data_IF_370486736042
#
_entry.id   IF_370486736042
#
_cell.length_a   1.000
_cell.length_b   1.000
_cell.length_c   1.000
_cell.angle_alpha   90.00
_cell.angle_beta   90.00
_cell.angle_gamma   90.00
#
_symmetry.space_group_name_H-M   'P 1'
#
loop_
_entity.id
_entity.type
_entity.pdbx_description
1 polymer ?
#
# COMPACT_ATOMS: atom_id res chain seq x y z
N UNK A 1 19.86 16.88 -40.00
CA UNK A 1 17.85 16.91 -39.13
C UNK A 1 18.12 17.33 -38.16
N UNK A 2 17.96 18.50 -37.76
CA UNK A 2 18.65 19.29 -36.01
C UNK A 2 17.21 19.59 -35.63
N UNK A 3 17.37 18.91 -34.59
CA UNK A 3 16.14 18.80 -33.69
C UNK A 3 15.73 20.44 -32.89
N UNK A 4 14.57 20.57 -33.15
CA UNK A 4 14.69 21.83 -32.53
C UNK A 4 14.23 22.19 -31.28
N UNK A 5 14.54 23.39 -30.78
CA UNK A 5 14.85 23.12 -28.94
C UNK A 5 13.45 23.13 -28.36
N UNK A 6 12.78 22.81 -29.35
CA UNK A 6 10.88 22.48 -28.43
C UNK A 6 11.20 21.30 -28.52
N UNK A 7 11.94 19.91 -28.94
CA UNK A 7 11.84 18.80 -29.17
C UNK A 7 12.74 18.38 -28.19
N UNK A 8 13.90 18.95 -28.10
CA UNK A 8 14.91 18.12 -27.06
C UNK A 8 14.19 18.77 -25.40
N UNK A 9 13.35 20.01 -25.79
CA UNK A 9 12.39 19.95 -23.92
C UNK A 9 11.15 19.17 -23.68
N UNK A 10 11.05 18.33 -24.61
CA UNK A 10 9.89 17.37 -25.37
C UNK A 10 10.10 16.49 -24.28
N UNK A 11 11.67 15.85 -24.91
CA UNK A 11 11.85 14.35 -24.68
C UNK A 11 12.91 14.47 -23.67
N UNK A 12 13.15 15.61 -22.77
CA UNK A 12 13.88 15.66 -21.48
C UNK A 12 12.55 15.44 -20.56
N UNK A 13 11.02 16.46 -20.73
CA UNK A 13 10.05 16.64 -19.91
C UNK A 13 9.53 14.54 -19.46
N UNK A 14 9.50 13.86 -20.95
CA UNK A 14 9.25 12.41 -21.19
C UNK A 14 10.04 11.92 -20.50
N UNK A 15 11.10 11.58 -20.57
CA UNK A 15 12.54 11.08 -19.53
C UNK A 15 12.18 11.50 -18.25
N UNK A 16 11.86 12.64 -17.79
CA UNK A 16 11.87 12.45 -16.54
C UNK A 16 10.50 12.42 -15.95
N UNK A 17 9.22 12.27 -16.22
CA UNK A 17 8.10 12.26 -16.06
C UNK A 17 8.62 10.22 -16.35
N UNK A 18 9.45 9.78 -16.67
CA UNK A 18 9.59 8.38 -17.23
C UNK A 18 10.23 7.37 -15.83
N UNK A 19 10.97 8.62 -15.54
CA UNK A 19 12.02 8.18 -14.41
C UNK A 19 11.08 8.65 -12.93
N UNK A 20 10.28 9.47 -13.06
CA UNK A 20 9.59 9.61 -11.90
C UNK A 20 8.50 8.22 -11.53
N UNK A 21 7.84 7.89 -13.11
CA UNK A 21 7.24 7.01 -12.53
C UNK A 21 8.04 5.78 -12.09
N UNK A 22 9.11 5.63 -12.67
CA UNK A 22 9.62 4.17 -11.93
C UNK A 22 10.16 4.63 -10.63
N UNK A 23 10.42 5.27 -10.20
CA UNK A 23 10.25 5.92 -8.76
C UNK A 23 9.18 5.69 -7.92
N UNK A 24 8.18 5.70 -8.17
CA UNK A 24 6.86 5.90 -7.85
C UNK A 24 6.57 4.68 -7.88
N UNK A 25 6.15 3.28 -8.95
CA UNK A 25 6.31 2.03 -8.92
C UNK A 25 7.33 1.71 -7.55
N UNK A 26 8.80 2.02 -8.10
CA UNK A 26 9.65 0.85 -7.31
C UNK A 26 9.36 1.17 -5.76
N UNK A 27 9.16 2.79 -5.18
CA UNK A 27 8.68 2.88 -3.59
C UNK A 27 7.43 2.10 -3.52
N UNK A 28 6.39 2.11 -4.04
CA UNK A 28 5.15 2.18 -4.04
C UNK A 28 5.13 0.23 -3.88
N UNK A 29 5.95 -0.29 -4.60
CA UNK A 29 6.12 -1.97 -4.30
C UNK A 29 7.03 -2.12 -2.81
N UNK A 30 7.80 -1.20 -2.13
CA UNK A 30 8.78 -1.17 -1.16
C UNK A 30 7.58 -1.46 -0.27
N UNK A 31 6.32 -0.68 -0.25
CA UNK A 31 5.53 -1.00 1.15
C UNK A 31 5.15 -2.19 1.30
N UNK A 32 4.82 -2.80 0.11
CA UNK A 32 4.19 -4.08 0.38
C UNK A 32 5.33 -4.72 0.88
N UNK A 33 6.58 -5.23 0.83
CA UNK A 33 8.13 -5.68 1.40
C UNK A 33 7.82 -5.29 3.02
N UNK A 34 8.23 -3.70 3.13
CA UNK A 34 7.30 -3.44 4.47
C UNK A 34 6.75 -3.77 5.21
N UNK A 35 5.30 -3.89 4.59
CA UNK A 35 4.51 -4.58 5.48
C UNK A 35 4.42 -6.04 5.51
N UNK A 36 5.03 -6.87 4.62
CA UNK A 36 5.44 -7.83 4.94
C UNK A 36 6.43 -8.04 5.85
N UNK A 37 7.79 -7.44 5.67
CA UNK A 37 8.66 -8.27 6.96
C UNK A 37 8.14 -7.21 8.78
N UNK A 38 7.36 -6.01 8.44
CA UNK A 38 6.65 -5.56 9.80
C UNK A 38 5.29 -6.97 10.34
N UNK A 39 4.95 -7.24 9.15
CA UNK A 39 3.77 -8.07 9.50
C UNK A 39 4.56 -9.61 10.35
N UNK A 40 5.61 -10.31 9.81
CA UNK A 40 6.55 -11.28 10.16
C UNK A 40 6.74 -11.06 11.82
N UNK A 41 7.68 -9.91 11.79
CA UNK A 41 8.01 -9.19 13.14
C UNK A 41 7.11 -9.26 14.07
N UNK A 42 5.97 -8.71 13.97
CA UNK A 42 4.55 -8.82 14.66
C UNK A 42 4.45 -9.70 15.52
N UNK A 43 4.16 -10.66 14.29
CA UNK A 43 3.88 -12.47 14.70
C UNK A 43 4.91 -12.88 15.33
N UNK A 44 5.88 -12.79 15.61
CA UNK A 44 7.47 -13.13 16.08
C UNK A 44 7.31 -12.61 17.42
N UNK A 45 7.05 -11.00 17.34
CA UNK A 45 7.07 -10.36 18.67
C UNK A 45 5.93 -10.66 19.66
N UNK A 46 4.61 -11.23 19.08
CA UNK A 46 3.54 -11.34 20.22
C UNK A 46 4.10 -12.82 20.72
N UNK A 47 4.34 -13.92 19.54
CA UNK A 47 4.54 -15.20 20.03
C UNK A 47 5.53 -14.99 20.79
N UNK A 48 6.74 -14.66 20.56
CA UNK A 48 7.35 -14.77 22.00
C UNK A 48 6.95 -13.69 23.18
N UNK A 49 6.06 -12.54 23.42
CA UNK A 49 5.77 -12.02 24.79
C UNK A 49 4.53 -13.09 25.36
N UNK A 50 3.77 -13.50 24.12
CA UNK A 50 3.32 -14.44 24.91
C UNK A 50 3.62 -15.74 25.85
N UNK A 51 4.63 -16.50 24.96
CA UNK A 51 5.64 -17.16 25.94
C UNK A 51 6.64 -17.67 27.21
N UNK A 52 6.72 -16.03 26.90
CA UNK A 52 7.35 -15.27 28.42
C UNK A 52 6.01 -15.19 29.32
N UNK A 53 5.06 -14.50 29.16
CA UNK A 53 3.59 -14.53 29.45
C UNK A 53 3.27 -16.00 30.09
N UNK A 54 3.51 -17.05 29.79
CA UNK A 54 3.18 -18.44 30.05
C UNK A 54 3.51 -19.05 31.29
N UNK A 55 4.83 -18.23 31.85
CA UNK A 55 6.04 -18.62 32.38
C UNK A 55 5.77 -17.56 34.34
N UNK A 56 4.48 -16.97 34.00
CA UNK A 56 3.43 -16.43 34.98
C UNK A 56 2.59 -17.61 35.80
N UNK A 57 2.34 -17.28 36.65
CA UNK A 57 1.02 -18.37 37.05
C UNK A 57 -0.18 -18.19 37.04
N UNK A 58 -0.80 -18.80 36.70
CA UNK A 58 -2.14 -18.97 35.58
C UNK A 58 -3.61 -18.84 36.62
N UNK A 59 -4.35 -18.32 36.22
CA UNK A 59 -5.97 -17.97 37.02
C UNK A 59 -6.17 -16.78 37.65
N UNK A 60 -7.56 -16.01 36.90
CA UNK A 60 -8.83 -16.98 37.34
C UNK A 60 -9.61 -17.12 36.28
N UNK A 61 -10.31 -17.57 35.45
CA UNK A 61 -11.55 -17.50 34.36
C UNK A 61 -11.88 -16.04 34.00
N UNK A 62 -11.15 -15.42 33.39
CA UNK A 62 -11.88 -14.39 32.44
C UNK A 62 -12.47 -15.49 31.33
N UNK A 63 -13.86 -14.66 31.85
CA UNK A 63 -14.84 -15.61 30.22
C UNK A 63 -14.64 -15.03 29.39
N UNK A 64 -15.13 -15.84 28.07
CA UNK A 64 -14.77 -15.58 26.48
C UNK A 64 -14.54 -14.63 26.04
N UNK A 65 -14.96 -13.51 26.66
CA UNK A 65 -15.22 -12.32 26.02
C UNK A 65 -13.91 -11.70 26.05
N UNK A 66 -13.12 -12.17 27.24
CA UNK A 66 -12.03 -11.22 27.64
C UNK A 66 -10.73 -12.00 26.58
N UNK A 67 -10.64 -13.59 26.13
CA UNK A 67 -10.32 -14.00 25.02
C UNK A 67 -10.53 -13.26 23.74
N UNK A 68 -11.85 -13.03 23.70
CA UNK A 68 -12.00 -12.73 22.16
C UNK A 68 -11.28 -11.20 22.25
N UNK A 69 -11.44 -10.10 23.61
CA UNK A 69 -10.61 -9.13 23.51
C UNK A 69 -9.43 -8.71 23.15
N UNK A 70 -8.45 -9.90 23.54
CA UNK A 70 -6.92 -9.94 23.72
C UNK A 70 -6.81 -10.57 21.99
N UNK A 71 -7.91 -11.36 21.48
CA UNK A 71 -7.32 -11.95 20.20
C UNK A 71 -7.88 -10.44 19.36
N UNK A 72 -8.59 -10.02 19.22
CA UNK A 72 -9.07 -8.88 18.37
C UNK A 72 -7.69 -7.81 18.99
N UNK A 73 -7.25 -7.28 19.40
CA UNK A 73 -6.12 -6.62 19.67
C UNK A 73 -5.09 -7.16 18.61
N UNK A 74 -4.84 -8.44 18.92
CA UNK A 74 -3.58 -8.78 18.62
C UNK A 74 -3.93 -9.22 17.00
N UNK A 75 -5.20 -9.56 16.35
CA UNK A 75 -5.59 -9.98 14.58
C UNK A 75 -6.05 -9.09 14.71
N UNK A 76 -6.01 -7.40 15.18
CA UNK A 76 -5.78 -6.27 14.45
C UNK A 76 -4.90 -5.42 13.56
N UNK A 77 -3.65 -5.54 13.85
CA UNK A 77 -2.93 -4.96 13.39
C UNK A 77 -2.65 -6.10 12.05
N UNK A 78 -2.50 -7.46 12.18
CA UNK A 78 -1.85 -8.13 11.05
C UNK A 78 -3.25 -7.99 9.85
N UNK A 79 -4.54 -7.62 10.16
CA UNK A 79 -5.93 -7.36 9.19
C UNK A 79 -5.27 -5.95 8.66
N UNK A 80 -4.59 -4.85 9.09
CA UNK A 80 -3.74 -3.55 8.75
C UNK A 80 -2.83 -3.69 8.02
N UNK A 81 -1.74 -4.63 8.40
CA UNK A 81 -1.05 -4.84 7.36
C UNK A 81 -1.68 -5.54 6.04
N UNK A 82 -2.49 -6.78 6.05
CA UNK A 82 -2.98 -7.16 4.57
C UNK A 82 -3.62 -6.07 3.72
N UNK A 83 -4.04 -4.90 4.95
CA UNK A 83 -5.38 -4.05 3.88
C UNK A 83 -4.47 -2.93 2.86
N UNK A 84 -2.90 -3.02 3.56
CA UNK A 84 -1.39 -2.62 2.74
C UNK A 84 -1.43 -2.83 1.37
N UNK A 85 -1.36 -4.76 1.08
CA UNK A 85 -1.52 -5.56 0.39
C UNK A 85 -2.74 -5.27 -0.77
N UNK A 86 -3.50 -5.05 -0.48
CA UNK A 86 -4.50 -5.10 -1.37
C UNK A 86 -5.43 -4.03 -0.53
N UNK A 87 -5.11 -2.85 -1.36
CA UNK A 87 -5.55 -1.80 -1.57
C UNK A 87 -6.86 -2.03 -2.38
N UNK A 88 -8.08 -1.42 -1.82
CA UNK A 88 -9.55 -1.54 -2.13
C UNK A 88 -9.46 -1.01 -3.72
N UNK A 89 -9.16 -1.47 -4.73
CA UNK A 89 -9.46 -1.28 -6.16
C UNK A 89 -10.35 -0.41 -6.46
N UNK A 90 -11.99 -0.56 -5.87
CA UNK A 90 -12.53 0.29 -6.26
C UNK A 90 -12.57 1.77 -6.09
N UNK A 91 -12.11 2.29 -4.59
CA UNK A 91 -11.82 3.66 -4.67
C UNK A 91 -10.91 4.69 -4.82
N UNK A 92 -9.98 3.63 -5.58
CA UNK A 92 -9.00 4.17 -6.35
C UNK A 92 -9.50 4.50 -7.96
N UNK A 93 -10.07 3.62 -8.44
CA UNK A 93 -10.80 4.23 -9.79
C UNK A 93 -11.94 5.01 -9.74
N UNK A 94 -12.80 5.09 -8.79
CA UNK A 94 -13.89 6.06 -8.65
C UNK A 94 -13.58 7.63 -8.55
N UNK A 95 -12.73 7.91 -7.71
CA UNK A 95 -12.01 9.41 -7.81
C UNK A 95 -10.63 9.52 -8.61
N UNK A 96 -10.38 8.66 -9.35
CA UNK A 96 -9.33 8.88 -10.21
C UNK A 96 -10.23 8.91 -11.83
N UNK A 97 -11.06 8.46 -11.54
CA UNK A 97 -12.24 8.69 -13.09
C UNK A 97 -12.64 10.29 -12.78
N UNK A 98 -12.83 11.01 -11.46
CA UNK A 98 -13.36 11.68 -11.49
C UNK A 98 -12.68 12.84 -11.76
N UNK A 99 -11.15 12.92 -11.62
CA UNK A 99 -9.84 13.43 -11.79
C UNK A 99 -9.43 13.12 -13.23
N UNK A 100 -9.40 12.36 -14.18
CA UNK A 100 -9.09 12.16 -15.89
C UNK A 100 -9.95 12.87 -16.87
N UNK A 101 -11.14 13.13 -16.01
CA UNK A 101 -12.27 13.73 -16.89
C UNK A 101 -12.18 15.06 -17.58
N UNK A 102 -11.03 15.76 -17.23
CA UNK A 102 -10.96 16.50 -17.85
C UNK A 102 -9.22 17.16 -17.98
N UNK A 103 -8.45 15.56 -18.44
CA UNK A 103 -7.20 15.37 -18.84
C UNK A 103 -6.71 15.33 -20.43
N UNK A 104 -7.16 14.36 -20.71
CA UNK A 104 -7.39 13.89 -22.44
C UNK A 104 -8.66 12.93 -22.66
N UNK A 105 -9.06 13.43 -23.93
CA UNK A 105 -10.15 12.67 -24.35
C UNK A 105 -9.58 11.16 -24.97
N UNK A 106 -8.78 10.89 -25.13
CA UNK A 106 -7.62 9.56 -25.44
C UNK A 106 -7.16 8.81 -23.90
N UNK A 107 -7.90 7.31 -24.01
CA UNK A 107 -7.63 6.60 -23.07
C UNK A 107 -6.38 6.35 -22.84
N UNK A 108 -5.79 6.17 -21.54
CA UNK A 108 -4.05 5.93 -22.03
C UNK A 108 -3.71 4.69 -21.96
N UNK A 109 -2.61 4.08 -22.85
CA UNK A 109 -2.60 3.09 -23.94
C UNK A 109 -1.57 2.05 -22.53
N UNK A 110 -1.09 2.86 -21.83
CA UNK A 110 0.44 2.41 -20.96
C UNK A 110 0.07 0.41 -20.32
N UNK A 111 -1.32 0.07 -20.21
CA UNK A 111 -1.68 -0.86 -19.65
C UNK A 111 -2.61 -1.43 -20.87
N UNK A 112 -2.16 -2.15 -21.51
CA UNK A 112 -2.76 -2.63 -23.04
C UNK A 112 -3.85 -3.87 -22.36
N UNK A 113 -5.26 -3.79 -22.01
CA UNK A 113 -5.83 -4.89 -22.05
C UNK A 113 -6.62 -5.42 -23.45
N UNK A 114 -5.14 -7.08 -23.57
CA UNK A 114 -5.61 -7.55 -24.83
C UNK A 114 -6.95 -7.82 -25.37
N UNK A 115 -7.82 -7.78 -24.72
CA UNK A 115 -9.68 -7.64 -24.98
C UNK A 115 -10.07 -6.19 -25.53
N UNK A 116 -9.28 -5.34 -25.12
CA UNK A 116 -9.81 -3.72 -26.04
C UNK A 116 -9.21 -3.50 -27.38
N UNK A 117 -8.60 -4.74 -27.95
CA UNK A 117 -7.95 -4.69 -28.99
C UNK A 117 -8.00 -5.78 -29.98
N UNK A 118 -8.33 -5.11 -31.04
CA UNK A 118 -8.71 -6.62 -32.25
C UNK A 118 -7.73 -6.95 -32.76
N UNK A 119 -6.74 -6.26 -33.03
CA UNK A 119 -5.25 -6.64 -33.21
C UNK A 119 -4.12 -5.73 -33.28
N UNK A 120 -2.44 -5.76 -33.33
CA UNK A 120 -1.61 -5.50 -32.55
C UNK A 120 -1.65 -4.03 -33.31
N UNK A 121 -1.76 -3.97 -34.86
CA UNK A 121 -1.60 -2.41 -35.93
C UNK A 121 -2.69 -1.71 -35.22
N UNK A 122 -4.33 -1.85 -34.79
CA UNK A 122 -5.05 -1.37 -33.66
C UNK A 122 -4.31 -0.48 -32.62
N UNK A 123 -3.22 -1.40 -31.63
CA UNK A 123 -2.70 -1.01 -30.81
C UNK A 123 -1.51 0.05 -31.15
N UNK A 124 -0.65 -0.42 -32.16
CA UNK A 124 0.62 0.72 -32.96
C UNK A 124 -0.15 2.10 -33.20
N UNK A 125 -1.36 1.75 -34.21
CA UNK A 125 -1.99 3.08 -34.60
C UNK A 125 -2.85 4.21 -33.56
N UNK A 126 -3.26 3.43 -32.27
CA UNK A 126 -3.85 4.37 -31.36
C UNK A 126 -2.56 4.70 -30.45
N UNK A 127 -1.53 3.89 -30.91
CA UNK A 127 0.09 4.53 -29.67
C UNK A 127 0.58 5.79 -30.57
N UNK A 128 0.61 5.54 -31.44
CA UNK A 128 0.77 6.43 -32.48
C UNK A 128 0.28 8.01 -32.50
N UNK A 129 -1.30 7.96 -31.96
CA UNK A 129 -2.06 9.29 -32.21
C UNK A 129 -2.33 9.73 -30.68
N UNK A 130 -1.47 9.24 -29.64
CA UNK A 130 -1.79 9.35 -28.22
C UNK A 130 -0.47 10.34 -27.84
N UNK A 131 -0.59 11.17 -27.27
CA UNK A 131 0.13 12.30 -26.95
C UNK A 131 0.43 11.80 -25.25
N UNK A 132 1.89 11.13 -25.59
CA UNK A 132 3.11 10.24 -24.11
C UNK A 132 2.86 10.73 -23.08
N UNK A 133 2.80 12.28 -23.10
CA UNK A 133 3.49 12.88 -21.88
C UNK A 133 2.08 13.42 -21.24
N UNK A 134 1.32 13.05 -21.92
CA UNK A 134 -0.03 13.12 -21.09
C UNK A 134 -0.49 11.59 -20.25
N UNK A 135 -0.01 11.14 -21.05
CA UNK A 135 -0.57 9.35 -20.41
C UNK A 135 0.78 8.60 -19.36
N UNK A 136 2.00 9.37 -19.62
CA UNK A 136 2.56 8.71 -18.62
C UNK A 136 1.88 10.09 -17.49
N UNK A 137 1.92 11.49 -17.61
CA UNK A 137 1.65 12.40 -16.33
C UNK A 137 0.55 11.80 -15.74
N UNK A 138 -0.62 10.86 -16.42
CA UNK A 138 -1.36 10.74 -15.80
C UNK A 138 -1.32 9.14 -14.68
N UNK A 139 -0.55 8.39 -15.39
CA UNK A 139 -0.03 7.04 -14.87
C UNK A 139 1.20 7.19 -13.71
N UNK A 140 1.42 8.68 -13.18
CA UNK A 140 2.74 9.11 -12.31
C UNK A 140 1.97 9.43 -11.27
N UNK A 141 0.44 10.12 -11.53
CA UNK A 141 -0.39 10.89 -10.68
C UNK A 141 -1.39 9.31 -10.15
N UNK A 142 -1.74 8.25 -10.89
CA UNK A 142 -1.97 6.79 -10.62
C UNK A 142 -1.21 6.45 -9.45
N UNK A 143 0.01 6.54 -9.70
CA UNK A 143 0.98 5.43 -9.17
C UNK A 143 1.30 6.07 -7.68
N UNK A 144 1.22 7.00 -7.75
CA UNK A 144 2.03 8.15 -6.74
C UNK A 144 0.48 7.93 -5.92
N UNK A 145 -0.67 8.11 -5.98
CA UNK A 145 -1.58 7.71 -5.28
C UNK A 145 -1.63 6.79 -4.59
N UNK A 146 -1.37 5.57 -5.38
CA UNK A 146 -1.08 4.27 -4.66
C UNK A 146 -0.35 4.19 -3.91
N UNK A 147 0.77 5.13 -3.75
CA UNK A 147 1.95 4.84 -2.81
C UNK A 147 1.55 6.06 -1.60
N UNK A 148 0.64 7.09 -1.73
CA UNK A 148 0.21 7.25 -0.70
C UNK A 148 -0.73 6.43 0.00
N UNK A 149 -1.79 5.99 -0.58
CA UNK A 149 -2.97 5.53 -0.09
C UNK A 149 -1.79 3.93 0.68
N UNK A 150 -0.99 3.67 0.22
CA UNK A 150 0.06 2.32 1.12
C UNK A 150 0.31 2.86 1.76
N UNK A 151 1.33 4.08 2.10
CA UNK A 151 1.49 4.66 3.06
C UNK A 151 0.79 4.99 4.75
N UNK A 152 -0.66 5.60 4.16
CA UNK A 152 -0.75 5.63 5.05
C UNK A 152 -1.71 4.20 5.54
N UNK A 153 -2.18 4.01 5.18
CA UNK A 153 -2.49 1.76 5.78
C UNK A 153 -1.42 1.31 6.45
N UNK A 154 -0.20 1.49 5.96
CA UNK A 154 1.32 0.89 6.57
C UNK A 154 1.62 1.89 7.94
N UNK A 155 1.12 3.68 7.89
CA UNK A 155 1.46 3.83 9.37
C UNK A 155 0.29 3.95 10.31
N UNK A 156 -1.19 3.44 9.44
CA UNK A 156 -1.92 3.09 10.37
C UNK A 156 -1.79 1.97 11.39
N UNK A 157 -1.34 0.80 10.50
CA UNK A 157 -1.03 -0.66 10.95
C UNK A 157 -0.03 -0.50 11.81
N UNK A 158 0.99 0.32 11.92
CA UNK A 158 1.98 0.58 12.74
C UNK A 158 1.84 0.95 13.98
N UNK A 159 1.01 1.99 13.88
CA UNK A 159 0.27 2.72 15.11
C UNK A 159 -0.21 1.98 15.89
N UNK A 160 -1.26 0.99 15.27
CA UNK A 160 -2.12 -0.13 16.07
C UNK A 160 -1.02 -1.44 16.43
N UNK A 161 0.16 -1.63 15.83
CA UNK A 161 0.68 -2.41 16.39
C UNK A 161 1.58 -1.76 17.71
N UNK A 162 1.86 -1.07 17.64
CA UNK A 162 2.45 -0.12 18.68
C UNK A 162 1.41 -0.32 20.09
N UNK A 163 -0.01 0.55 20.26
CA UNK A 163 -0.91 0.28 21.15
C UNK A 163 -1.04 -1.01 21.46
N UNK A 164 -1.23 -2.00 20.23
CA UNK A 164 -1.39 -3.11 20.63
C UNK A 164 -0.50 -3.69 22.09
N UNK A 165 0.78 -3.42 21.76
CA UNK A 165 2.00 -4.08 22.29
C UNK A 165 2.03 -3.21 23.80
N UNK A 166 1.64 -1.88 23.86
CA UNK A 166 1.28 -0.91 25.21
C UNK A 166 0.36 -2.08 25.59
N UNK A 167 -0.76 -2.19 25.51
CA UNK A 167 -1.80 -2.96 26.20
C UNK A 167 -1.39 -4.05 26.89
N UNK A 168 -0.38 -4.89 26.03
CA UNK A 168 -0.26 -6.53 26.40
C UNK A 168 0.70 -6.34 27.68
N UNK A 169 1.68 -5.11 27.02
CA UNK A 169 2.76 -4.91 27.95
C UNK A 169 2.41 -4.12 29.33
N UNK A 170 0.98 -3.39 29.45
CA UNK A 170 0.26 -3.18 30.95
C UNK A 170 -0.54 -4.08 31.57
N UNK A 171 -1.08 -5.15 30.88
CA UNK A 171 -1.54 -6.17 31.68
C UNK A 171 -0.56 -6.79 32.21
N UNK A 172 0.52 -7.47 31.05
CA UNK A 172 1.55 -8.22 32.45
C UNK A 172 1.99 -7.69 33.43
N UNK A 173 2.30 -6.41 33.08
CA UNK A 173 3.06 -5.54 34.58
C UNK A 173 2.13 -5.39 35.65
N UNK A 174 0.20 -5.37 35.12
CA UNK A 174 -0.38 -5.27 36.42
C UNK A 174 -0.87 -6.94 36.39
N UNK A 175 -0.91 -7.71 36.22
CA UNK A 175 -0.20 -9.17 36.53
C UNK A 175 0.54 -9.75 37.42
N UNK A 176 1.97 -8.95 37.11
CA UNK A 176 3.28 -9.32 37.60
C UNK A 176 3.10 -8.28 39.66
N UNK A 177 2.71 -7.27 39.20
CA UNK A 177 2.21 -6.58 40.52
C UNK A 177 1.24 -7.09 41.42
N UNK A 178 0.15 -8.31 40.86
CA UNK A 178 -0.41 -8.42 41.76
C UNK A 178 0.03 -10.01 42.42
N UNK A 179 0.93 -10.65 41.59
CA UNK A 179 1.46 -11.98 41.95
C UNK A 179 2.59 -11.36 43.16
N UNK A 180 3.17 -10.66 43.26
CA UNK A 180 4.02 -9.95 44.01
C UNK A 180 3.94 -9.48 45.49
#
# INVERSE_FOLDING_TARGET
MFSGPGEVTREYVDNMLLTALQEAHSVARSYDTKAQIVGVGYILAVNLALHFGDLLPTHPPIGPLFYAGVWGIVIMPIVQFGQVLYPSRRRVEKELKSKMSGASAVPPIYYVDPRSFANVRDLVRQALKSDWTSVLAAELLMTSRARTIKQTRFHRGLMMAVVAFIALSCEQLLLSMRIA
#
